data_IF_831069560899
#
_entry.id   IF_831069560899
#
_cell.length_a   1.000
_cell.length_b   1.000
_cell.length_c   1.000
_cell.angle_alpha   90.00
_cell.angle_beta   90.00
_cell.angle_gamma   90.00
#
_symmetry.space_group_name_H-M   'P 1'
#
loop_
_entity.id
_entity.type
_entity.pdbx_description
1 polymer ?
#
# COMPACT_ATOMS: atom_id res chain seq x y z
N UNK A 1 18.40 -17.84 -15.49
CA UNK A 1 18.34 -16.58 -16.23
C UNK A 1 16.98 -16.09 -15.48
N UNK A 2 17.80 -14.43 -15.13
CA UNK A 2 16.66 -13.75 -13.98
C UNK A 2 15.80 -12.96 -14.69
N UNK A 3 14.00 -12.90 -14.28
CA UNK A 3 12.87 -12.38 -14.71
C UNK A 3 12.48 -11.88 -13.43
N UNK A 4 11.11 -11.05 -13.70
CA UNK A 4 10.64 -10.84 -13.27
C UNK A 4 8.67 -11.11 -13.25
N UNK A 5 8.50 -11.54 -12.44
CA UNK A 5 7.01 -11.89 -12.98
C UNK A 5 6.21 -11.26 -11.86
N UNK A 6 4.89 -10.73 -12.10
CA UNK A 6 3.74 -9.78 -11.43
C UNK A 6 2.62 -10.32 -11.89
N UNK A 7 1.79 -11.23 -10.83
CA UNK A 7 0.48 -11.51 -11.02
C UNK A 7 -0.10 -10.32 -9.86
N UNK A 8 -1.50 -10.21 -10.41
CA UNK A 8 -2.58 -9.71 -9.40
C UNK A 8 -3.90 -9.81 -9.69
N UNK A 9 -4.69 -9.83 -8.40
CA UNK A 9 -5.96 -10.14 -8.30
C UNK A 9 -6.51 -11.49 -8.83
N UNK A 10 -7.16 -12.05 -10.02
CA UNK A 10 -7.06 -13.46 -10.33
C UNK A 10 -6.19 -14.14 -10.75
N UNK A 11 -5.24 -13.10 -11.86
CA UNK A 11 -3.90 -13.90 -11.78
C UNK A 11 -2.70 -14.43 -10.39
N UNK A 12 -3.19 -13.42 -9.49
CA UNK A 12 -2.47 -13.97 -8.28
C UNK A 12 -2.90 -15.54 -7.60
N UNK A 13 -4.35 -15.49 -7.95
CA UNK A 13 -4.97 -16.74 -7.42
C UNK A 13 -3.85 -17.99 -8.27
N UNK A 14 -3.75 -17.74 -9.22
CA UNK A 14 -3.48 -19.03 -9.97
C UNK A 14 -1.62 -19.19 -9.90
N UNK A 15 -1.06 -18.33 -9.17
CA UNK A 15 0.43 -18.29 -8.84
C UNK A 15 0.39 -19.77 -7.78
N UNK A 16 -0.17 -20.37 -6.74
CA UNK A 16 -0.54 -21.38 -5.88
C UNK A 16 -0.23 -22.90 -6.29
N UNK A 17 -0.04 -23.52 -5.75
CA UNK A 17 -0.71 -24.93 -5.81
C UNK A 17 -2.50 -25.35 -6.63
N UNK A 18 -2.75 -24.51 -5.58
CA UNK A 18 -4.12 -24.46 -6.16
C UNK A 18 -5.08 -23.20 -6.11
N UNK A 19 -6.05 -23.33 -7.63
CA UNK A 19 -6.51 -21.91 -7.52
C UNK A 19 -7.81 -21.81 -7.43
N UNK A 20 -8.83 -20.55 -6.65
CA UNK A 20 -9.70 -20.46 -6.39
C UNK A 20 -10.60 -20.27 -7.34
N UNK A 21 -11.51 -21.00 -7.99
CA UNK A 21 -13.09 -20.89 -9.23
C UNK A 21 -13.64 -19.49 -8.50
N UNK A 22 -13.38 -18.62 -8.52
CA UNK A 22 -14.02 -17.25 -7.69
C UNK A 22 -15.37 -17.04 -8.46
N UNK A 23 -15.67 -17.15 -10.05
CA UNK A 23 -16.96 -16.78 -10.58
C UNK A 23 -17.75 -18.04 -10.40
N UNK A 24 -17.49 -18.91 -10.78
CA UNK A 24 -17.88 -20.18 -10.64
C UNK A 24 -18.61 -19.98 -8.97
N UNK A 25 -17.96 -20.18 -8.15
CA UNK A 25 -18.31 -20.47 -6.97
C UNK A 25 -19.17 -19.49 -6.19
N UNK A 26 -19.41 -17.90 -6.67
CA UNK A 26 -19.72 -16.73 -6.25
C UNK A 26 -20.80 -16.28 -7.24
N UNK A 27 -20.74 -16.47 -8.33
CA UNK A 27 -21.72 -15.96 -8.91
C UNK A 27 -22.73 -16.85 -9.98
N UNK A 28 -21.99 -18.14 -10.63
CA UNK A 28 -22.51 -19.10 -10.71
C UNK A 28 -23.55 -19.75 -9.71
N UNK A 29 -22.76 -20.19 -8.30
CA UNK A 29 -23.19 -20.77 -7.50
C UNK A 29 -23.00 -22.22 -7.26
N UNK A 30 -21.46 -22.60 -7.91
CA UNK A 30 -21.11 -24.15 -7.78
C UNK A 30 -20.82 -24.32 -5.72
N UNK A 31 -20.53 -25.52 -5.69
CA UNK A 31 -19.94 -25.85 -4.50
C UNK A 31 -18.88 -25.26 -4.03
N UNK A 32 -18.28 -25.28 -3.34
CA UNK A 32 -17.33 -24.69 -2.44
C UNK A 32 -15.74 -25.97 -3.20
N UNK A 33 -14.85 -25.86 -4.54
CA UNK A 33 -13.87 -26.55 -4.37
C UNK A 33 -12.44 -25.71 -5.38
N UNK A 34 -11.77 -26.43 -5.22
CA UNK A 34 -10.04 -26.06 -5.97
C UNK A 34 -10.48 -26.62 -7.31
N UNK A 35 -9.44 -25.73 -7.99
CA UNK A 35 -8.77 -26.22 -9.44
C UNK A 35 -7.29 -26.34 -9.11
N UNK A 36 -7.02 -26.95 -10.20
CA UNK A 36 -4.96 -27.02 -10.07
C UNK A 36 -4.68 -25.82 -10.56
N UNK A 37 -3.70 -24.74 -9.66
CA UNK A 37 -3.29 -24.00 -9.73
C UNK A 37 -2.37 -24.15 -10.91
N UNK A 38 -0.87 -22.36 -11.31
CA UNK A 38 -0.10 -23.17 -12.19
C UNK A 38 1.55 -23.39 -11.23
N UNK A 39 1.12 -23.41 -9.86
CA UNK A 39 2.06 -24.08 -8.83
C UNK A 39 3.45 -23.09 -9.01
N UNK A 40 4.00 -22.02 -9.38
CA UNK A 40 4.61 -21.27 -9.87
C UNK A 40 5.52 -21.17 -8.07
N UNK A 41 5.14 -21.20 -7.45
CA UNK A 41 5.68 -21.17 -6.07
C UNK A 41 6.18 -21.88 -5.18
N UNK A 42 5.33 -23.24 -6.04
CA UNK A 42 5.82 -24.61 -5.39
C UNK A 42 7.41 -24.84 -6.26
N UNK A 43 7.43 -24.39 -7.51
CA UNK A 43 8.93 -24.67 -8.00
C UNK A 43 10.12 -23.86 -7.41
N UNK A 44 9.33 -22.84 -6.44
CA UNK A 44 10.79 -22.13 -5.63
C UNK A 44 10.52 -22.85 -3.98
N UNK A 45 9.79 -23.55 -3.51
CA UNK A 45 9.89 -23.93 -2.81
C UNK A 45 8.39 -23.80 -1.22
N UNK A 46 7.80 -23.14 -2.28
CA UNK A 46 6.76 -22.76 -1.42
C UNK A 46 5.40 -23.10 -1.85
N UNK A 47 5.10 -24.47 -1.56
CA UNK A 47 3.67 -24.75 -1.57
C UNK A 47 2.32 -24.50 -0.76
N UNK A 48 1.81 -23.25 -1.34
CA UNK A 48 0.87 -22.48 -0.77
C UNK A 48 -0.26 -22.05 -1.97
N UNK A 49 -1.08 -21.72 -1.25
CA UNK A 49 -2.23 -21.31 -1.88
C UNK A 49 -2.00 -19.54 -1.63
N UNK A 50 -2.35 -19.00 -3.05
CA UNK A 50 -2.24 -17.62 -2.99
C UNK A 50 -4.11 -16.97 -3.08
N UNK A 51 -4.59 -16.20 -1.95
CA UNK A 51 -5.91 -15.14 -1.79
C UNK A 51 -5.90 -13.92 -2.01
N UNK A 52 -5.87 -13.71 -2.84
CA UNK A 52 -5.65 -11.70 -2.68
C UNK A 52 -7.15 -11.42 -2.11
N UNK A 53 -7.69 -10.14 -1.94
CA UNK A 53 -8.40 -9.45 -1.60
C UNK A 53 -9.09 -10.24 -0.29
N UNK A 54 -7.85 -10.59 0.70
CA UNK A 54 -8.60 -10.82 1.85
C UNK A 54 -9.38 -10.43 2.60
N UNK A 55 -9.16 -9.04 3.01
CA UNK A 55 -9.42 -7.74 3.96
C UNK A 55 -11.49 -7.61 2.85
N UNK A 56 -11.51 -8.27 1.32
CA UNK A 56 -12.73 -7.83 0.79
C UNK A 56 -13.54 -7.51 1.72
N UNK A 57 -14.47 -6.24 1.68
CA UNK A 57 -15.87 -5.87 2.08
C UNK A 57 -16.68 -5.20 1.17
N UNK A 58 -16.93 -5.53 0.16
CA UNK A 58 -17.71 -5.75 -1.45
C UNK A 58 -19.32 -6.38 -1.40
N UNK A 59 -19.58 -6.87 0.00
CA UNK A 59 -20.27 -7.52 0.38
C UNK A 59 -21.68 -6.70 0.84
N UNK A 60 -21.68 -5.54 1.36
CA UNK A 60 -22.59 -5.29 2.08
C UNK A 60 -22.65 -5.94 3.13
N UNK A 61 -24.25 -6.35 3.86
CA UNK A 61 -24.08 -7.02 4.59
C UNK A 61 -24.22 -8.46 4.39
N UNK A 62 -23.37 -8.97 3.49
CA UNK A 62 -22.56 -9.94 2.85
C UNK A 62 -21.14 -10.29 3.34
N UNK A 63 -20.33 -11.41 4.22
CA UNK A 63 -19.26 -11.99 3.78
C UNK A 63 -18.38 -11.92 2.49
N UNK A 64 -17.86 -11.06 2.39
CA UNK A 64 -17.24 -10.98 0.85
C UNK A 64 -15.56 -11.05 0.86
N UNK A 65 -14.73 -11.20 2.01
CA UNK A 65 -13.73 -11.81 2.88
C UNK A 65 -12.85 -12.91 2.08
N UNK A 66 -12.11 -12.50 1.97
CA UNK A 66 -11.06 -14.09 1.10
C UNK A 66 -11.53 -13.74 -0.46
N UNK A 67 -11.25 -13.59 -0.88
CA UNK A 67 -11.87 -13.62 -2.33
C UNK A 67 -13.37 -13.79 -2.43
N UNK A 68 -14.07 -12.71 -1.95
CA UNK A 68 -15.18 -13.15 -2.07
C UNK A 68 -16.23 -14.82 -1.83
N UNK A 69 -15.46 -15.65 -0.84
CA UNK A 69 -15.83 -16.38 -0.33
C UNK A 69 -16.54 -16.28 1.24
N UNK A 70 -15.90 -15.23 1.78
CA UNK A 70 -16.12 -15.03 3.19
C UNK A 70 -16.13 -16.38 4.37
N UNK A 71 -15.50 -15.86 5.29
CA UNK A 71 -15.07 -16.76 6.18
C UNK A 71 -15.57 -18.25 6.10
N UNK A 72 -16.81 -18.50 6.50
CA UNK A 72 -17.52 -19.55 6.75
C UNK A 72 -17.37 -20.47 5.35
N UNK A 73 -16.98 -20.15 4.45
CA UNK A 73 -17.55 -21.09 2.79
C UNK A 73 -15.59 -21.09 2.59
N UNK A 74 -14.97 -20.15 3.01
CA UNK A 74 -13.48 -19.92 3.10
C UNK A 74 -13.01 -21.47 3.80
N UNK A 75 -13.74 -21.66 4.95
CA UNK A 75 -13.09 -22.51 5.80
C UNK A 75 -13.35 -23.65 5.50
N UNK A 76 -14.89 -24.29 4.66
CA UNK A 76 -14.78 -25.29 3.85
C UNK A 76 -14.31 -25.87 2.86
N UNK A 77 -13.66 -24.79 1.86
CA UNK A 77 -12.82 -25.25 1.06
C UNK A 77 -11.11 -25.23 1.41
N UNK A 78 -10.74 -24.98 2.70
CA UNK A 78 -9.70 -25.48 3.36
C UNK A 78 -9.60 -27.07 3.61
N UNK A 79 -10.76 -26.86 4.37
CA UNK A 79 -11.16 -28.03 4.99
C UNK A 79 -11.30 -29.64 3.53
N UNK A 80 -11.09 -28.71 2.37
CA UNK A 80 -11.21 -29.68 1.03
C UNK A 80 -9.65 -29.87 0.20
N UNK A 81 -8.68 -29.44 1.39
CA UNK A 81 -7.53 -29.68 0.91
C UNK A 81 -6.84 -31.06 1.14
N UNK A 82 -6.78 -31.60 0.20
CA UNK A 82 -5.68 -32.95 0.22
C UNK A 82 -4.91 -32.99 1.41
N UNK A 83 -3.75 -31.87 1.51
CA UNK A 83 -2.52 -31.99 2.33
C UNK A 83 -3.30 -30.85 3.29
N UNK A 84 -2.90 -30.28 4.11
CA UNK A 84 -2.93 -29.19 5.35
C UNK A 84 -1.41 -28.05 4.71
N UNK A 85 -2.25 -26.90 3.30
CA UNK A 85 -1.00 -26.44 2.62
C UNK A 85 -1.12 -24.86 3.33
N UNK A 86 -0.63 -24.17 3.34
CA UNK A 86 -0.64 -22.55 3.93
C UNK A 86 -1.06 -22.05 2.72
N UNK A 87 -2.31 -20.91 3.71
CA UNK A 87 -2.97 -19.63 2.25
C UNK A 87 -1.78 -18.72 2.86
N UNK A 88 -1.62 -18.46 2.19
CA UNK A 88 -0.95 -16.20 1.57
C UNK A 88 -2.34 -15.75 1.20
N UNK A 89 -2.85 -15.07 2.52
CA UNK A 89 -3.78 -13.81 2.35
C UNK A 89 -3.11 -12.76 2.12
N UNK A 90 -3.48 -11.85 0.96
CA UNK A 90 -3.30 -10.53 0.95
C UNK A 90 -4.14 -9.83 0.61
N UNK A 91 -4.24 -8.52 1.35
CA UNK A 91 -5.36 -7.47 2.26
C UNK A 91 -5.43 -6.68 0.41
N UNK A 92 -6.04 -5.99 0.35
CA UNK A 92 -6.81 -4.99 -0.74
C UNK A 92 -5.42 -4.52 -1.09
N UNK A 93 -5.21 -3.93 -2.01
CA UNK A 93 -3.85 -2.58 -2.42
C UNK A 93 -2.37 -3.17 -1.50
N UNK A 94 -2.30 -4.22 -1.22
CA UNK A 94 -1.54 -4.62 -1.07
C UNK A 94 -0.27 -5.97 -1.86
N UNK A 95 0.83 -5.77 -2.00
CA UNK A 95 1.93 -6.54 -2.58
C UNK A 95 2.79 -7.24 -1.65
N UNK A 96 3.27 -8.25 -1.80
CA UNK A 96 4.35 -8.97 -1.56
C UNK A 96 5.02 -9.20 -2.41
N UNK A 97 6.48 -8.96 -2.68
CA UNK A 97 7.60 -8.66 -3.51
C UNK A 97 8.67 -9.54 -2.15
N UNK A 98 8.84 -10.90 -3.54
CA UNK A 98 9.43 -12.04 -2.98
C UNK A 98 11.40 -12.23 -3.81
N UNK A 99 12.04 -12.29 -3.09
CA UNK A 99 13.10 -12.23 -3.75
C UNK A 99 14.04 -13.49 -3.34
N UNK A 100 13.97 -14.67 -4.23
CA UNK A 100 14.00 -15.70 -3.74
C UNK A 100 16.18 -15.69 -4.00
N UNK A 101 16.84 -14.92 -4.65
CA UNK A 101 17.78 -14.72 -4.67
C UNK A 101 18.77 -14.03 -3.34
N UNK A 102 18.16 -13.26 -2.66
CA UNK A 102 18.09 -12.54 -1.01
C UNK A 102 17.92 -13.34 0.14
N UNK A 103 16.86 -14.66 -0.32
CA UNK A 103 16.33 -15.11 0.49
C UNK A 103 15.15 -14.52 1.19
N UNK A 104 14.64 -13.43 1.06
CA UNK A 104 13.71 -12.50 1.72
C UNK A 104 11.92 -12.04 0.93
N UNK A 105 11.42 -11.95 1.97
CA UNK A 105 10.38 -10.52 1.22
C UNK A 105 9.94 -9.37 1.68
N UNK A 106 9.64 -8.84 0.89
CA UNK A 106 9.06 -7.14 1.95
C UNK A 106 7.44 -7.16 1.16
N UNK A 107 6.62 -6.71 2.13
CA UNK A 107 5.23 -6.16 1.90
C UNK A 107 5.14 -4.97 1.50
N UNK A 108 4.24 -4.24 0.90
CA UNK A 108 4.06 -2.91 0.13
C UNK A 108 2.56 -2.77 0.08
N UNK A 109 2.41 -1.59 0.30
CA UNK A 109 1.09 -0.95 0.00
C UNK A 109 0.21 -0.91 1.49
N UNK A 110 -0.66 -0.63 1.94
CA UNK A 110 -1.60 -0.39 3.17
C UNK A 110 -2.43 -1.51 4.07
N UNK A 111 -2.67 -2.22 3.50
CA UNK A 111 -3.06 -3.56 4.45
C UNK A 111 -1.94 -4.18 4.71
N UNK A 112 -2.26 -5.65 5.26
CA UNK A 112 -1.34 -6.89 5.56
C UNK A 112 -1.39 -7.95 4.89
N UNK A 113 -0.67 -8.65 4.95
CA UNK A 113 -0.31 -10.26 4.02
C UNK A 113 -0.62 -10.89 5.39
N UNK A 114 -1.26 -12.16 5.32
CA UNK A 114 -1.55 -13.21 6.12
C UNK A 114 -0.76 -14.83 5.73
N UNK A 115 -0.37 -15.57 6.47
CA UNK A 115 -0.08 -16.42 6.40
C UNK A 115 -1.08 -17.49 7.24
N UNK A 116 -1.46 -18.40 6.64
CA UNK A 116 -2.38 -19.41 7.77
C UNK A 116 -2.12 -21.01 7.76
N UNK A 117 -1.87 -21.23 8.14
CA UNK A 117 -2.16 -22.87 8.50
C UNK A 117 -2.62 -23.84 9.37
N UNK A 118 -3.47 -24.05 9.17
CA UNK A 118 -4.75 -24.45 10.48
C UNK A 118 -5.23 -23.64 11.55
N UNK A 119 -5.35 -23.23 12.64
CA UNK A 119 -5.13 -22.38 13.53
C UNK A 119 -4.46 -21.54 13.19
N UNK A 120 -2.71 -21.86 13.24
CA UNK A 120 -1.85 -20.51 13.08
C UNK A 120 -1.92 -19.46 12.76
N UNK A 121 -1.69 -18.60 12.47
CA UNK A 121 -1.78 -16.87 11.67
C UNK A 121 -0.44 -16.12 12.02
N UNK A 122 0.67 -16.01 10.73
CA UNK A 122 1.51 -14.89 10.67
C UNK A 122 0.96 -13.75 10.43
N UNK A 123 1.35 -12.46 10.62
CA UNK A 123 1.03 -11.32 9.83
C UNK A 123 2.22 -10.52 9.52
N UNK A 124 2.23 -10.25 8.44
CA UNK A 124 3.16 -9.51 7.89
C UNK A 124 2.93 -7.88 7.15
N UNK A 125 3.83 -6.61 7.83
CA UNK A 125 3.13 -5.23 8.12
C UNK A 125 3.91 -4.71 6.68
N UNK A 126 3.66 -3.89 6.18
CA UNK A 126 3.99 -3.06 5.01
C UNK A 126 5.80 -2.19 5.39
N UNK A 127 6.44 -2.14 4.43
CA UNK A 127 8.37 -1.68 5.05
C UNK A 127 8.57 -2.33 5.68
N UNK A 128 8.29 -3.84 6.04
CA UNK A 128 9.09 -4.52 6.73
C UNK A 128 9.71 -5.67 5.87
N UNK A 129 11.35 -5.46 6.01
CA UNK A 129 11.72 -7.20 4.94
C UNK A 129 11.85 -8.50 6.22
N UNK A 130 10.90 -9.52 5.74
CA UNK A 130 11.60 -10.43 6.56
C UNK A 130 11.99 -12.03 5.58
N UNK A 131 12.70 -12.43 6.46
CA UNK A 131 13.27 -13.69 5.82
C UNK A 131 12.23 -14.54 5.24
N UNK A 132 12.65 -15.13 3.70
CA UNK A 132 11.95 -16.11 3.26
C UNK A 132 10.85 -17.38 3.91
N UNK A 133 12.02 -17.60 4.65
CA UNK A 133 11.85 -19.38 5.82
C UNK A 133 10.38 -19.02 6.35
N UNK A 134 9.87 -17.59 6.88
CA UNK A 134 8.46 -17.29 7.44
C UNK A 134 7.60 -17.93 6.48
N UNK A 135 7.49 -17.72 5.73
CA UNK A 135 6.43 -18.35 4.05
C UNK A 135 6.50 -19.75 3.99
N UNK A 136 7.73 -20.67 4.55
CA UNK A 136 7.52 -21.86 4.70
C UNK A 136 6.86 -22.68 6.07
N UNK A 137 6.71 -21.71 6.84
CA UNK A 137 5.66 -22.06 8.43
C UNK A 137 6.69 -22.76 9.42
N UNK A 138 8.12 -22.35 9.29
CA UNK A 138 8.85 -22.73 10.28
C UNK A 138 8.83 -21.77 11.06
N UNK A 139 8.41 -22.11 12.30
CA UNK A 139 8.26 -21.14 13.42
C UNK A 139 9.76 -21.16 14.05
N UNK A 140 10.97 -20.23 14.16
CA UNK A 140 11.56 -19.92 15.00
C UNK A 140 10.99 -18.67 16.42
N UNK A 141 10.66 -19.52 17.36
CA UNK A 141 10.46 -19.40 18.44
C UNK A 141 11.53 -18.76 19.11
N UNK A 142 12.07 -17.27 18.65
CA UNK A 142 12.94 -16.22 18.96
C UNK A 142 11.96 -14.80 18.67
N UNK A 143 11.67 -14.90 19.81
CA UNK A 143 11.31 -13.94 20.85
C UNK A 143 11.02 -12.53 20.26
N UNK A 144 9.92 -12.60 19.41
CA UNK A 144 9.56 -11.06 19.28
C UNK A 144 7.84 -11.25 19.84
N UNK A 145 7.46 -10.80 21.14
CA UNK A 145 6.19 -10.24 21.12
C UNK A 145 5.25 -9.80 20.27
N UNK A 146 4.39 -10.44 19.91
CA UNK A 146 3.12 -9.77 20.21
C UNK A 146 3.09 -8.66 20.46
N UNK A 147 3.29 -7.45 19.87
CA UNK A 147 2.48 -6.28 20.39
C UNK A 147 1.17 -6.78 19.56
N UNK A 148 0.06 -7.09 20.36
CA UNK A 148 -1.48 -6.95 20.27
C UNK A 148 -1.60 -5.40 19.86
N UNK A 149 -0.72 -5.32 18.45
CA UNK A 149 -1.08 -4.20 17.68
C UNK A 149 -2.94 -4.56 18.05
N UNK A 150 -3.62 -3.92 18.97
CA UNK A 150 -5.18 -3.44 18.95
C UNK A 150 -5.39 -2.25 17.97
N UNK A 151 -5.07 -3.29 16.37
CA UNK A 151 -5.77 -2.63 15.56
C UNK A 151 -6.78 -2.90 16.14
N UNK A 152 -8.69 -2.06 16.38
CA UNK A 152 -9.57 -2.69 16.47
C UNK A 152 -9.80 -3.76 15.79
N UNK A 153 -10.04 -5.46 16.18
CA UNK A 153 -11.01 -5.86 15.61
C UNK A 153 -12.40 -5.58 15.88
N UNK A 154 -12.45 -5.27 14.86
CA UNK A 154 -13.95 -3.96 14.70
C UNK A 154 -14.61 -5.08 15.05
N UNK A 155 -15.43 -5.40 16.12
CA UNK A 155 -16.39 -6.38 15.91
C UNK A 155 -17.04 -6.68 14.59
N UNK A 156 -17.37 -8.05 14.31
CA UNK A 156 -18.10 -8.11 13.45
C UNK A 156 -19.37 -7.43 13.26
N UNK A 157 -19.19 -6.43 12.75
CA UNK A 157 -20.47 -5.53 12.52
C UNK A 157 -21.84 -5.73 12.39
N UNK A 158 -22.61 -6.73 13.10
CA UNK A 158 -23.74 -6.36 13.16
C UNK A 158 -24.37 -5.35 12.52
N UNK A 159 -25.23 -5.29 11.98
CA UNK A 159 -25.52 -3.98 11.31
C UNK A 159 -26.44 -2.72 12.08
N UNK A 160 -25.53 -2.03 12.85
CA UNK A 160 -26.49 -1.24 13.81
C UNK A 160 -25.03 -0.07 13.31
N UNK A 161 -25.54 0.94 12.83
CA UNK A 161 -26.96 1.73 12.57
C UNK A 161 -26.45 2.91 11.30
N UNK A 162 -27.52 3.04 10.43
CA UNK A 162 -27.49 4.40 9.88
C UNK A 162 -26.36 5.65 10.35
N UNK A 163 -26.06 5.72 11.39
CA UNK A 163 -25.14 7.01 11.80
C UNK A 163 -23.59 7.60 11.55
N UNK A 164 -22.73 6.30 11.30
CA UNK A 164 -21.79 6.35 11.23
C UNK A 164 -21.13 6.73 9.92
N UNK A 165 -21.75 7.40 8.68
CA UNK A 165 -21.48 6.77 7.41
C UNK A 165 -20.62 9.18 7.28
N UNK A 166 -21.07 9.26 7.65
CA UNK A 166 -20.38 10.73 7.77
C UNK A 166 -19.40 10.87 8.57
N UNK A 167 -19.14 10.87 9.63
CA UNK A 167 -17.66 10.08 10.30
C UNK A 167 -16.75 9.88 9.88
N UNK A 168 -17.04 8.41 9.06
CA UNK A 168 -15.70 7.94 8.65
C UNK A 168 -15.23 8.65 7.38
N UNK A 169 -16.14 9.39 6.05
CA UNK A 169 -15.59 9.83 5.30
C UNK A 169 -14.94 11.04 5.49
N UNK A 170 -15.43 11.95 6.62
CA UNK A 170 -14.54 12.89 7.20
C UNK A 170 -13.14 12.51 7.55
N UNK A 171 -13.00 11.31 8.57
CA UNK A 171 -11.43 10.76 8.78
C UNK A 171 -10.90 10.35 8.17
N UNK A 172 -11.36 10.28 6.75
CA UNK A 172 -11.10 9.63 5.37
C UNK A 172 -10.34 11.21 4.71
N UNK A 173 -11.35 11.78 5.06
CA UNK A 173 -10.83 13.07 4.17
C UNK A 173 -9.77 14.23 4.83
N UNK A 174 -9.80 13.87 6.36
CA UNK A 174 -8.27 14.58 7.02
C UNK A 174 -7.14 13.52 6.72
N UNK A 175 -7.13 12.38 6.56
CA UNK A 175 -5.81 11.28 6.13
C UNK A 175 -5.47 11.81 4.82
N UNK A 176 -6.44 11.83 4.09
CA UNK A 176 -5.96 12.34 2.44
C UNK A 176 -5.20 13.77 2.45
N UNK A 177 -5.80 14.28 3.14
CA UNK A 177 -5.41 15.85 3.43
C UNK A 177 -4.11 15.84 3.99
N UNK A 178 -3.89 15.41 4.71
CA UNK A 178 -2.48 14.61 5.50
C UNK A 178 -1.69 14.26 4.59
N UNK A 179 -1.67 13.11 4.05
CA UNK A 179 -1.27 12.79 2.93
C UNK A 179 -0.76 14.07 2.40
N UNK A 180 -1.38 14.72 1.49
CA UNK A 180 -0.43 15.89 0.69
C UNK A 180 0.07 16.94 1.43
N UNK A 181 -0.66 17.12 2.79
CA UNK A 181 0.71 17.60 3.12
C UNK A 181 2.06 17.37 3.23
N UNK A 182 2.24 16.00 3.37
CA UNK A 182 3.47 15.04 4.38
C UNK A 182 4.12 14.58 2.30
N UNK A 183 3.31 15.39 1.48
CA UNK A 183 4.29 14.26 0.34
C UNK A 183 3.91 13.04 -0.02
N UNK A 184 3.52 12.27 0.67
CA UNK A 184 2.88 10.91 0.80
C UNK A 184 1.52 10.80 0.11
N UNK A 185 1.28 10.99 -1.33
CA UNK A 185 0.88 10.22 -2.18
C UNK A 185 -0.01 9.27 -2.18
N UNK A 186 1.01 8.20 -1.04
CA UNK A 186 0.34 6.60 -1.47
C UNK A 186 -0.50 6.39 -0.10
N UNK A 187 -0.95 7.63 0.82
CA UNK A 187 -1.30 7.94 2.11
C UNK A 187 -3.05 8.89 1.37
N UNK A 188 -2.58 9.56 0.61
CA UNK A 188 -3.70 10.12 -0.23
C UNK A 188 -4.56 9.29 -1.03
N UNK A 189 -3.74 7.99 -1.78
CA UNK A 189 -4.36 7.75 -2.74
C UNK A 189 -5.39 6.75 -1.94
N UNK A 190 -4.65 5.73 -0.89
CA UNK A 190 -5.48 4.75 0.07
C UNK A 190 -6.74 5.56 0.81
N UNK A 191 -6.43 7.19 1.65
CA UNK A 191 -7.39 7.45 1.42
C UNK A 191 -8.82 7.51 0.80
N UNK A 192 -8.65 7.51 -0.79
CA UNK A 192 -9.37 7.81 -1.23
C UNK A 192 -10.16 6.67 -1.77
N UNK A 193 -9.10 5.08 -1.85
CA UNK A 193 -10.02 4.16 -2.07
C UNK A 193 -10.43 3.72 -1.09
N UNK A 194 -10.39 3.99 0.22
CA UNK A 194 -11.13 3.73 1.55
C UNK A 194 -12.82 4.41 0.93
N UNK A 195 -12.73 5.54 1.09
CA UNK A 195 -13.90 6.71 0.23
C UNK A 195 -14.75 6.03 -1.14
N UNK A 196 -14.10 5.06 -1.79
CA UNK A 196 -14.73 4.22 -2.58
C UNK A 196 -15.70 3.39 -2.27
N UNK A 197 -15.06 2.46 -1.14
CA UNK A 197 -15.38 1.24 -0.59
C UNK A 197 -16.21 1.92 0.09
N UNK A 198 -16.28 2.72 0.93
CA UNK A 198 -17.71 3.16 1.72
C UNK A 198 -18.94 3.48 1.05
N UNK A 199 -18.39 4.91 -0.18
CA UNK A 199 -19.83 4.98 -1.13
C UNK A 199 -20.39 3.51 -1.83
N UNK A 200 -19.46 2.58 -1.85
CA UNK A 200 -19.75 1.06 -2.81
C UNK A 200 -20.63 0.65 -0.97
N UNK A 201 -20.56 0.56 -0.24
CA UNK A 201 -21.14 0.08 1.03
C UNK A 201 -22.51 0.26 0.90
N UNK A 202 -22.65 1.93 1.24
CA UNK A 202 -23.66 2.73 1.28
C UNK A 202 -24.80 2.44 0.12
N UNK A 203 -24.42 2.55 -0.81
CA UNK A 203 -24.93 1.99 -2.13
C UNK A 203 -26.12 0.57 -1.35
N UNK A 204 -25.25 -0.48 -1.28
CA UNK A 204 -25.73 -1.31 -0.94
C UNK A 204 -27.30 -1.64 0.04
N UNK A 205 -26.45 -0.51 1.10
CA UNK A 205 -26.94 -0.89 2.20
C UNK A 205 -28.40 -0.05 2.30
N UNK A 206 -29.04 0.51 1.51
CA UNK A 206 -30.65 1.90 1.22
C UNK A 206 -29.98 3.06 2.08
N UNK A 207 -28.72 3.21 2.11
CA UNK A 207 -28.18 4.64 2.84
C UNK A 207 -29.34 5.48 1.34
N UNK A 208 -29.51 6.88 2.46
CA UNK A 208 -30.25 8.25 1.73
C UNK A 208 -29.61 8.49 0.63
N UNK A 209 -30.05 8.37 -0.97
CA UNK A 209 -29.57 8.48 -2.21
C UNK A 209 -28.63 10.10 -1.89
N UNK A 210 -29.23 11.29 -1.40
CA UNK A 210 -29.05 12.55 -1.31
C UNK A 210 -27.48 12.48 -0.72
N UNK A 211 -27.76 11.53 0.60
CA UNK A 211 -26.49 11.40 1.31
C UNK A 211 -25.01 10.69 0.09
N UNK A 212 -25.82 9.76 -0.23
CA UNK A 212 -24.83 8.96 -1.03
C UNK A 212 -23.83 10.40 -2.20
N UNK A 213 -25.40 10.97 -3.25
CA UNK A 213 -25.09 12.31 -3.97
C UNK A 213 -23.53 13.52 -3.32
N UNK A 214 -23.98 13.50 -2.16
CA UNK A 214 -23.03 14.61 -1.55
C UNK A 214 -21.98 13.74 -1.41
N UNK A 215 -21.87 12.77 -1.08
CA UNK A 215 -20.33 12.10 -0.33
C UNK A 215 -19.74 11.48 -1.64
N UNK A 216 -19.87 11.53 -3.22
CA UNK A 216 -20.18 11.36 -4.07
C UNK A 216 -18.80 12.35 -4.83
N UNK A 217 -19.72 13.54 -4.47
CA UNK A 217 -18.92 15.12 -5.04
C UNK A 217 -17.94 15.17 -3.93
N UNK A 218 -17.74 14.88 -2.88
CA UNK A 218 -16.48 14.67 -2.07
C UNK A 218 -15.53 14.12 -2.68
N UNK A 219 -15.95 13.08 -2.77
CA UNK A 219 -14.79 12.23 -3.35
C UNK A 219 -14.64 12.69 -4.50
N UNK A 220 -15.24 13.23 -5.67
CA UNK A 220 -15.07 13.58 -7.39
C UNK A 220 -13.90 15.03 -6.98
N UNK A 221 -14.17 15.73 -5.42
CA UNK A 221 -13.11 16.98 -5.43
C UNK A 221 -12.13 16.50 -4.61
N UNK A 222 -11.91 15.38 -4.11
CA UNK A 222 -10.57 14.99 -3.78
C UNK A 222 -9.98 14.12 -4.80
N UNK A 223 -10.41 13.53 -5.59
CA UNK A 223 -9.91 13.13 -6.70
C UNK A 223 -9.42 14.46 -7.47
N UNK A 224 -10.17 15.54 -8.05
CA UNK A 224 -9.23 16.42 -8.61
C UNK A 224 -8.34 17.10 -7.84
N UNK A 225 -8.52 16.79 -6.87
CA UNK A 225 -7.28 17.42 -5.75
C UNK A 225 -6.01 17.30 -6.37
N UNK A 226 -6.12 15.72 -6.35
CA UNK A 226 -5.26 14.39 -6.13
C UNK A 226 -4.71 14.67 -7.32
N UNK A 227 -5.36 14.84 -8.33
CA UNK A 227 -4.77 15.16 -9.86
C UNK A 227 -4.02 16.19 -10.39
N UNK A 228 -4.32 17.47 -9.24
CA UNK A 228 -3.92 18.90 -9.50
C UNK A 228 -2.64 18.67 -8.85
N UNK A 229 -2.29 17.95 -7.49
CA UNK A 229 -1.12 18.15 -7.32
C UNK A 229 -0.34 18.09 -7.43
N UNK A 230 1.02 19.56 -7.06
CA UNK A 230 2.33 18.51 -7.63
C UNK A 230 2.73 17.82 -6.88
N UNK A 231 3.74 17.17 -7.78
CA UNK A 231 4.25 15.90 -7.12
C UNK A 231 5.38 15.58 -5.88
N UNK A 232 5.40 16.94 -6.08
CA UNK A 232 6.21 17.80 -4.61
C UNK A 232 5.88 18.64 -3.80
N UNK A 233 5.57 19.16 -2.83
CA UNK A 233 5.66 20.36 -2.13
C UNK A 233 6.26 20.89 -2.22
N UNK A 234 6.30 22.45 -2.27
CA UNK A 234 7.57 23.42 -2.15
C UNK A 234 9.04 22.56 -0.85
N UNK A 235 8.19 22.30 0.34
CA UNK A 235 8.51 21.74 1.50
C UNK A 235 9.57 20.12 0.98
N UNK A 236 8.70 19.23 0.24
CA UNK A 236 9.45 17.97 -0.10
C UNK A 236 10.69 18.46 -1.36
N UNK A 237 10.41 19.39 -2.45
CA UNK A 237 11.48 20.00 -2.78
C UNK A 237 13.15 20.27 -2.15
N UNK A 238 12.31 21.15 -1.18
CA UNK A 238 13.54 21.89 -0.12
C UNK A 238 13.75 20.56 0.31
N UNK A 239 13.52 19.60 1.03
CA UNK A 239 14.39 18.37 1.54
C UNK A 239 15.03 17.53 0.66
N UNK A 240 14.58 17.74 -0.35
CA UNK A 240 15.41 16.49 -1.33
C UNK A 240 16.49 17.19 -1.87
N UNK A 241 16.18 18.84 -2.16
CA UNK A 241 17.82 19.40 -3.08
C UNK A 241 18.32 20.02 -1.79
N UNK A 242 18.13 20.24 -0.41
CA UNK A 242 18.74 21.04 0.25
C UNK A 242 20.29 20.27 0.52
N UNK A 243 20.43 19.21 0.93
CA UNK A 243 21.47 18.48 1.43
C UNK A 243 22.45 18.48 -0.05
N UNK A 244 21.46 18.35 -1.35
CA UNK A 244 22.73 18.64 -2.53
C UNK A 244 23.32 19.88 -2.66
N UNK A 245 22.56 20.79 -2.78
CA UNK A 245 22.94 22.81 -2.55
C UNK A 245 23.96 22.74 -1.57
N UNK A 246 23.62 22.34 -0.29
CA UNK A 246 24.32 22.78 0.94
C UNK A 246 25.94 21.87 0.15
N UNK A 247 26.11 21.12 0.20
CA UNK A 247 27.06 20.63 -0.53
C UNK A 247 27.99 21.36 -1.65
N UNK A 248 27.07 21.72 -2.14
CA UNK A 248 27.33 22.09 -3.56
C UNK A 248 28.33 23.76 -3.20
N UNK A 249 27.50 24.50 -1.97
CA UNK A 249 28.04 25.84 -1.00
C UNK A 249 28.77 25.55 -0.65
N UNK A 250 29.12 24.45 -0.06
CA UNK A 250 30.38 24.07 0.86
C UNK A 250 31.72 23.93 -0.31
N UNK A 251 31.76 23.46 -1.26
CA UNK A 251 32.61 23.24 -2.66
C UNK A 251 33.06 24.24 -2.69
N UNK A 252 32.08 25.31 -2.72
CA UNK A 252 32.26 26.87 -3.64
C UNK A 252 32.99 27.75 -2.35
N UNK A 253 32.91 27.43 -1.21
CA UNK A 253 33.55 28.13 -0.59
C UNK A 253 35.33 27.86 -0.02
N UNK A 254 34.74 25.92 0.00
CA UNK A 254 36.59 26.07 -0.23
C UNK A 254 37.23 26.42 -1.35
N UNK A 255 36.61 26.65 -2.82
CA UNK A 255 37.36 26.99 -3.96
C UNK A 255 37.79 28.46 -3.70
N UNK A 256 36.82 29.16 -2.71
CA UNK A 256 36.81 30.41 -2.81
C UNK A 256 38.07 30.71 -1.69
N UNK A 257 38.28 29.82 -0.46
CA UNK A 257 39.66 29.94 0.13
C UNK A 257 40.69 29.24 -0.30
N UNK A 258 40.91 28.65 -1.51
CA UNK A 258 41.54 28.20 -2.33
C UNK A 258 42.27 29.07 -3.18
N UNK A 259 41.58 30.16 -3.33
CA UNK A 259 41.11 31.08 -4.70
C UNK A 259 41.35 30.27 -5.88
N UNK A 260 40.82 29.31 -5.92
CA UNK A 260 40.50 28.88 -7.88
C UNK A 260 38.49 29.68 -7.88
N UNK A 261 38.93 31.07 -8.28
CA UNK A 261 37.79 31.83 -8.40
C UNK A 261 36.63 31.47 -9.21
N UNK A 262 37.58 30.92 -10.64
CA UNK A 262 37.07 30.00 -11.89
C UNK A 262 35.98 28.95 -11.04
N UNK A 263 36.45 28.21 -10.57
CA UNK A 263 35.97 26.72 -9.97
C UNK A 263 34.94 27.40 -8.79
N UNK A 264 34.72 28.02 -8.53
CA UNK A 264 33.35 28.93 -7.92
C UNK A 264 32.20 29.49 -8.62
N UNK A 265 32.77 30.30 -9.58
CA UNK A 265 32.12 30.55 -10.42
C UNK A 265 31.10 30.07 -11.36
N UNK A 266 31.84 28.35 -11.38
CA UNK A 266 31.34 27.74 -12.34
C UNK A 266 30.08 26.69 -11.23
N UNK A 267 30.23 26.64 -10.44
CA UNK A 267 29.32 25.86 -9.30
C UNK A 267 28.14 26.84 -8.87
N UNK A 268 28.74 28.90 -8.59
CA UNK A 268 27.37 29.83 -8.82
C UNK A 268 26.60 29.81 -10.65
N UNK A 269 27.19 29.25 -11.54
CA UNK A 269 26.81 29.38 -12.60
C UNK A 269 25.70 28.46 -12.55
N UNK A 270 26.11 27.16 -12.55
CA UNK A 270 25.73 26.12 -12.46
C UNK A 270 24.11 25.72 -11.68
N UNK A 271 24.11 26.43 -10.35
CA UNK A 271 23.20 26.82 -9.67
C UNK A 271 22.05 27.81 -10.35
N UNK A 272 22.44 28.79 -10.63
CA UNK A 272 21.65 29.81 -11.27
C UNK A 272 20.88 29.25 -13.05
N UNK A 273 21.95 28.29 -13.49
CA UNK A 273 21.03 28.23 -14.73
C UNK A 273 19.91 26.90 -14.01
N UNK A 274 19.75 26.14 -12.96
CA UNK A 274 19.19 25.15 -11.81
C UNK A 274 17.72 26.31 -11.17
N UNK A 275 17.65 27.78 -11.48
CA UNK A 275 16.93 28.76 -10.81
C UNK A 275 17.24 28.66 -9.35
N UNK A 276 18.33 28.31 -9.36
CA UNK A 276 18.62 28.40 -7.73
C UNK A 276 19.63 29.63 -7.43
N UNK A 277 19.11 30.31 -6.90
CA UNK A 277 19.43 31.88 -6.54
C UNK A 277 20.68 31.89 -5.44
N UNK A 278 21.60 31.97 -4.72
CA UNK A 278 22.44 32.09 -3.75
C UNK A 278 22.88 33.56 -3.45
N UNK A 279 21.90 33.77 -1.99
CA UNK A 279 22.31 34.91 -0.88
C UNK A 279 23.38 34.76 -0.36
N UNK A 280 25.05 35.18 -0.83
CA UNK A 280 26.09 35.27 0.28
C UNK A 280 25.73 36.05 1.63
N UNK A 281 25.58 36.00 2.92
CA UNK A 281 25.67 36.91 3.75
C UNK A 281 26.80 36.40 5.00
N UNK A 282 26.76 37.37 6.06
CA UNK A 282 28.07 37.32 6.78
C UNK A 282 28.05 35.99 7.85
N UNK A 283 27.16 35.71 7.72
CA UNK A 283 26.27 34.45 8.43
C UNK A 283 26.21 32.92 7.74
N UNK A 284 26.78 33.03 6.76
CA UNK A 284 27.02 31.82 5.66
C UNK A 284 25.75 32.08 4.46
N UNK A 285 26.16 31.30 3.20
CA UNK A 285 25.15 31.45 1.66
C UNK A 285 24.09 30.69 2.27
N UNK A 286 22.83 31.50 1.90
CA UNK A 286 21.36 31.45 1.84
C UNK A 286 21.26 30.67 0.14
N UNK A 287 19.96 29.82 -0.25
CA UNK A 287 19.34 29.90 -1.07
C UNK A 287 18.13 29.60 -0.97
N UNK A 288 17.64 30.07 -2.44
CA UNK A 288 15.94 30.41 -2.72
C UNK A 288 15.90 29.52 -4.30
N UNK A 289 14.70 28.85 -4.60
CA UNK A 289 14.77 28.62 -5.96
C UNK A 289 13.80 29.57 -6.57
N UNK A 290 13.60 30.11 -7.67
CA UNK A 290 13.12 31.22 -8.37
C UNK A 290 11.92 29.92 -8.85
N UNK A 291 10.77 30.62 -8.40
CA UNK A 291 9.41 29.83 -9.32
C UNK A 291 9.60 30.46 -10.63
N UNK A 292 9.33 29.61 -11.58
CA UNK A 292 9.24 30.03 -13.14
C UNK A 292 7.70 30.77 -12.95
N UNK A 293 7.74 32.10 -13.35
CA UNK A 293 6.44 32.93 -13.43
C UNK A 293 5.81 32.54 -14.81
N UNK A 294 4.85 31.45 -14.74
CA UNK A 294 4.04 30.95 -15.56
C UNK A 294 2.73 32.13 -16.10
#
# INVERSE_FOLDING_TARGET
>A
RGGCLVAASAAALTTGRYTLPVYEIYKVGEPPHWVEGLDLLGAFGLPLVVIPHWNNAEGGTHDTSRCFMGSSRFEQLVDRLDEPLPVLGLDEHTAIIIDFSADAFTVHGIGTVVLQLGSSQLQFTPGITYPLKQLHGENNSGDFRIEESRQPVLPAQHPDSQTDFWPRLHSMTADFQQGIEEDDLGKSAHALLEMDRLLWQALGELENPEAIAQARDFFREKLAEMGTCQVLSEAGRNRLLAPLIDSLLEARQHFRKTRQFEAADMVRDALSRAAIVVEDTANGSRWRIEEDKE
#
